data_IF_321327339594
#
_entry.id   IF_321327339594
#
_cell.length_a   1.000
_cell.length_b   1.000
_cell.length_c   1.000
_cell.angle_alpha   90.00
_cell.angle_beta   90.00
_cell.angle_gamma   90.00
#
_symmetry.space_group_name_H-M   'P 1'
#
loop_
_entity.id
_entity.type
_entity.pdbx_description
1 polymer ?
#
# COMPACT_ATOMS: atom_id res chain seq x y z
N UNK A 1 3.09 17.65 3.43
CA UNK A 1 2.78 17.16 2.82
C UNK A 1 2.08 18.11 2.10
N UNK A 2 2.40 18.70 1.17
CA UNK A 2 1.45 19.74 0.08
C UNK A 2 0.55 18.53 -0.70
N UNK A 3 -1.09 19.46 -0.66
CA UNK A 3 -1.73 18.91 -1.35
C UNK A 3 -1.06 18.18 -3.08
N UNK A 4 -0.77 19.01 -3.79
CA UNK A 4 0.50 18.67 -4.85
C UNK A 4 1.16 16.93 -4.85
N UNK A 5 1.69 16.92 -3.47
CA UNK A 5 2.48 15.51 -3.07
C UNK A 5 1.52 14.46 -3.12
N UNK A 6 0.51 14.53 -2.74
CA UNK A 6 -0.32 14.09 -2.03
C UNK A 6 -1.57 13.58 -3.67
N UNK A 7 -1.68 14.00 -4.07
CA UNK A 7 -1.91 13.63 -5.41
C UNK A 7 -1.06 12.46 -6.29
N UNK A 8 0.59 13.72 -6.36
CA UNK A 8 1.33 12.53 -7.38
C UNK A 8 1.24 11.28 -6.38
N UNK A 9 1.42 10.70 -4.84
CA UNK A 9 1.47 10.03 -4.23
C UNK A 9 0.14 8.64 -4.88
N UNK A 10 -0.92 9.30 -4.87
CA UNK A 10 -1.97 8.42 -5.06
C UNK A 10 -1.91 8.21 -6.51
N UNK A 11 -1.58 9.20 -7.58
CA UNK A 11 -1.40 8.92 -8.89
C UNK A 11 -0.27 7.44 -9.02
N UNK A 12 0.46 7.68 -8.47
CA UNK A 12 1.82 6.42 -8.38
C UNK A 12 1.17 5.36 -7.96
N UNK A 13 0.49 5.02 -7.07
CA UNK A 13 -0.23 4.11 -6.38
C UNK A 13 -1.43 3.78 -7.38
N UNK A 14 -2.00 3.94 -7.74
CA UNK A 14 -3.02 3.59 -8.82
C UNK A 14 -2.61 3.30 -9.97
N UNK A 15 -1.21 3.82 -10.42
CA UNK A 15 -0.24 3.16 -11.63
C UNK A 15 0.77 1.53 -10.96
N UNK A 16 0.42 1.67 -9.99
CA UNK A 16 1.30 0.62 -8.85
C UNK A 16 0.19 -0.39 -8.61
N UNK A 17 -0.76 -0.23 -8.76
CA UNK A 17 -1.95 -1.12 -8.35
C UNK A 17 -2.85 -1.58 -9.27
N UNK A 18 -2.62 -1.05 -10.89
CA UNK A 18 -3.07 -1.40 -12.21
C UNK A 18 -2.18 -2.22 -12.70
N UNK A 19 -0.55 -2.51 -12.59
CA UNK A 19 0.33 -2.74 -13.11
C UNK A 19 0.54 -4.17 -12.14
N UNK A 20 0.35 -3.99 -11.15
CA UNK A 20 0.41 -5.30 -10.39
C UNK A 20 -1.24 -6.51 -10.32
N UNK A 21 -0.61 -7.49 -10.16
CA UNK A 21 -1.53 -8.84 -10.67
C UNK A 21 -1.83 -9.26 -8.71
N UNK A 22 -1.94 -8.68 -8.42
CA UNK A 22 -2.29 -9.57 -7.07
C UNK A 22 -1.65 -8.30 -5.94
N UNK A 23 -2.65 -7.48 -4.59
CA UNK A 23 -2.80 -6.61 -4.14
C UNK A 23 -2.98 -7.54 -2.72
N UNK A 24 -2.17 -7.42 -1.81
CA UNK A 24 -2.14 -8.22 -0.49
C UNK A 24 -1.95 -7.03 0.78
N UNK A 25 -2.91 -7.43 1.13
CA UNK A 25 -2.96 -5.91 2.63
C UNK A 25 -2.88 -6.81 3.70
N UNK A 26 -1.96 -6.59 5.01
CA UNK A 26 -1.53 -7.01 5.65
C UNK A 26 -1.01 -5.81 6.70
N UNK A 27 -1.84 -6.25 8.16
CA UNK A 27 -1.98 -5.42 9.50
C UNK A 27 -0.29 -5.67 9.81
N UNK A 28 0.76 -4.87 10.07
CA UNK A 28 1.88 -4.85 10.55
C UNK A 28 2.10 -4.50 11.97
N UNK A 29 1.22 -4.17 12.48
CA UNK A 29 0.84 -3.19 13.84
C UNK A 29 1.84 -4.48 14.75
N UNK A 30 2.93 -3.88 15.93
CA UNK A 30 3.10 -4.73 16.71
C UNK A 30 4.76 -5.65 16.16
N UNK A 31 5.22 -5.22 14.75
CA UNK A 31 5.98 -6.02 14.19
C UNK A 31 7.23 -4.67 14.44
N UNK A 32 8.59 -4.78 14.80
CA UNK A 32 9.68 -3.83 15.20
C UNK A 32 10.55 -3.85 13.79
N UNK A 33 10.55 -2.93 13.87
CA UNK A 33 11.59 -2.10 12.63
C UNK A 33 12.39 -3.17 12.06
N UNK A 34 13.41 -3.94 12.72
CA UNK A 34 14.28 -5.11 12.44
C UNK A 34 13.31 -6.07 11.76
N UNK A 35 12.25 -6.64 12.02
CA UNK A 35 11.89 -7.45 11.21
C UNK A 35 10.76 -6.48 10.26
N UNK A 36 10.45 -6.06 10.28
CA UNK A 36 9.88 -5.13 8.92
C UNK A 36 10.56 -4.92 7.74
N UNK A 37 12.21 -4.73 8.20
CA UNK A 37 13.01 -4.78 7.00
C UNK A 37 13.25 -5.90 6.48
N UNK A 38 13.70 -6.93 7.60
CA UNK A 38 13.81 -8.23 6.48
C UNK A 38 12.59 -9.11 5.59
N UNK A 39 11.73 -8.68 6.25
CA UNK A 39 10.44 -8.86 5.40
C UNK A 39 10.06 -8.36 3.93
N UNK A 40 10.55 -7.20 4.09
CA UNK A 40 11.00 -6.23 3.38
C UNK A 40 11.63 -6.84 1.64
N UNK A 41 12.82 -6.59 2.49
CA UNK A 41 13.84 -7.37 1.61
C UNK A 41 13.94 -9.05 1.17
N UNK A 42 13.08 -9.50 1.94
CA UNK A 42 12.37 -10.87 1.62
C UNK A 42 11.39 -10.56 0.30
N UNK A 43 10.81 -9.58 0.25
CA UNK A 43 9.34 -9.35 -0.89
C UNK A 43 10.24 -9.01 -1.66
N UNK A 44 11.52 -7.93 -1.65
CA UNK A 44 11.95 -7.41 -2.78
C UNK A 44 13.00 -8.48 -3.53
N UNK A 45 13.02 -9.51 -2.86
CA UNK A 45 14.04 -10.49 -3.60
C UNK A 45 13.39 -11.42 -4.40
N UNK A 46 11.94 -11.73 -4.13
CA UNK A 46 10.92 -12.49 -4.34
C UNK A 46 10.16 -11.59 -5.43
N UNK A 47 10.33 -10.58 -6.26
CA UNK A 47 9.85 -9.15 -6.90
C UNK A 47 8.73 -8.90 -6.64
N UNK A 48 8.16 -8.94 -5.10
CA UNK A 48 7.28 -7.83 -4.76
C UNK A 48 7.98 -6.74 -3.96
N UNK A 49 6.60 -5.56 -3.95
CA UNK A 49 6.91 -4.21 -3.19
C UNK A 49 6.25 -4.24 -2.05
N UNK A 50 6.95 -3.93 -0.96
CA UNK A 50 5.85 -3.57 0.30
C UNK A 50 5.98 -2.37 0.77
N UNK A 51 4.81 -2.12 0.84
CA UNK A 51 4.99 0.13 1.07
C UNK A 51 3.94 0.14 2.31
N UNK A 52 4.05 0.58 2.93
CA UNK A 52 2.88 1.19 3.89
C UNK A 52 2.64 2.48 3.53
N UNK A 53 1.55 2.62 3.25
CA UNK A 53 0.84 3.81 2.59
C UNK A 53 -0.63 4.38 4.19
N UNK A 54 -0.60 5.69 3.88
CA UNK A 54 -1.91 6.03 4.47
C UNK A 54 -3.34 5.83 4.10
N UNK A 55 -4.13 4.80 4.88
CA UNK A 55 -5.32 4.59 4.32
C UNK A 55 -6.23 5.31 4.07
N UNK A 56 -6.41 6.57 4.25
CA UNK A 56 -6.81 7.61 3.54
C UNK A 56 -6.54 8.19 1.62
N UNK A 57 -5.43 8.10 1.94
CA UNK A 57 -4.58 8.22 0.69
C UNK A 57 -4.95 6.45 -0.74
N UNK A 58 -4.94 5.36 0.58
CA UNK A 58 -5.12 4.26 -0.66
C UNK A 58 -6.82 4.10 -0.99
N UNK A 59 -7.33 4.61 -0.08
CA UNK A 59 -8.55 4.48 -0.21
C UNK A 59 -9.15 5.71 -1.72
N UNK A 60 -8.57 6.67 -1.64
CA UNK A 60 -8.93 7.71 -2.70
C UNK A 60 -7.51 7.22 -3.80
N UNK A 61 -7.01 6.13 -3.89
CA UNK A 61 -6.21 5.15 -5.02
C UNK A 61 -7.26 4.12 -5.47
N UNK A 62 -8.12 3.72 -4.67
CA UNK A 62 -8.78 2.31 -5.11
C UNK A 62 -9.97 2.90 -5.64
N UNK A 63 -11.01 3.84 -4.99
CA UNK A 63 -12.29 4.35 -6.06
C UNK A 63 -11.90 4.34 -7.48
N UNK A 64 -11.00 4.23 -8.11
CA UNK A 64 -11.41 3.84 -9.55
C UNK A 64 -10.11 3.02 -10.45
N UNK A 65 -10.18 1.85 -9.24
CA UNK A 65 -9.61 0.27 -9.66
C UNK A 65 -10.61 -0.80 -9.34
N UNK A 66 -10.02 -1.62 -10.01
CA UNK A 66 -10.88 -2.93 -9.56
C UNK A 66 -11.36 -3.57 -8.01
N UNK A 67 -10.12 -3.08 -7.41
CA UNK A 67 -10.16 -2.99 -5.86
C UNK A 67 -11.03 -2.46 -4.84
N UNK A 68 -12.07 -1.68 -5.22
CA UNK A 68 -13.02 -1.22 -4.81
C UNK A 68 -13.32 -1.62 -3.79
N UNK A 69 -13.66 -2.95 -3.64
CA UNK A 69 -14.37 -3.72 -2.73
C UNK A 69 -13.15 -3.73 -1.48
N UNK A 70 -12.24 -3.88 -1.59
CA UNK A 70 -10.98 -3.94 -0.62
C UNK A 70 -10.63 -2.71 0.35
N UNK A 71 -11.43 -1.62 0.35
CA UNK A 71 -11.63 -0.47 0.81
C UNK A 71 -11.30 -0.28 2.44
N UNK A 72 -12.66 -1.33 2.69
CA UNK A 72 -12.90 -1.68 4.26
C UNK A 72 -12.09 -2.45 4.91
N UNK A 73 -11.20 -3.14 4.33
CA UNK A 73 -10.29 -3.98 5.09
C UNK A 73 -8.74 -2.98 5.00
N UNK A 74 -8.83 -1.61 4.74
CA UNK A 74 -8.41 -0.54 5.16
C UNK A 74 -8.31 0.38 6.61
N UNK A 75 -8.82 -0.26 7.62
CA UNK A 75 -8.86 0.27 8.88
C UNK A 75 -8.08 -0.19 9.84
N UNK A 76 -7.12 0.39 10.48
CA UNK A 76 -6.04 0.62 11.35
C UNK A 76 -5.07 0.59 10.60
N UNK A 77 -3.45 -0.09 11.24
CA UNK A 77 -2.64 0.56 11.00
C UNK A 77 -2.09 -1.15 9.14
N UNK A 78 -2.13 -0.69 8.31
CA UNK A 78 -2.06 -1.54 7.41
C UNK A 78 -0.97 -1.24 6.36
N UNK A 79 -0.18 -2.13 5.94
CA UNK A 79 1.11 -1.99 4.68
C UNK A 79 0.55 -2.69 3.42
#
# INVERSE_FOLDING_TARGET
MKRSDKNNFVQKLKDELNSSSSVIVAHYAGLSVLETDKLRKEMRDNGAKFKVTKNRLTKLALVDTQYESITDLFNGPTA
#
